data_IF_238587751122
#
_entry.id   IF_238587751122
#
_cell.length_a   1.000
_cell.length_b   1.000
_cell.length_c   1.000
_cell.angle_alpha   90.00
_cell.angle_beta   90.00
_cell.angle_gamma   90.00
#
_symmetry.space_group_name_H-M   'P 1'
#
loop_
_entity.id
_entity.type
_entity.pdbx_description
1 polymer ?
#
# COMPACT_ATOMS: atom_id res chain seq x y z
N UNK A 1 -18.71 32.91 -2.36
CA UNK A 1 -18.65 32.86 -3.73
C UNK A 1 -17.27 34.16 -4.09
N UNK A 2 -16.30 33.04 -4.36
CA UNK A 2 -14.96 33.53 -4.71
C UNK A 2 -15.09 33.06 -6.21
N UNK A 3 -15.51 33.89 -7.14
CA UNK A 3 -15.39 34.35 -8.89
C UNK A 3 -14.34 34.03 -9.15
N UNK A 4 -13.49 33.30 -10.37
CA UNK A 4 -12.57 32.97 -10.42
C UNK A 4 -12.62 33.85 -11.24
N UNK A 5 -11.67 35.33 -11.48
CA UNK A 5 -11.80 36.06 -12.54
C UNK A 5 -11.03 35.62 -13.76
N UNK A 6 -11.42 35.61 -14.90
CA UNK A 6 -10.95 35.04 -16.01
C UNK A 6 -9.71 35.20 -16.11
N UNK A 7 -8.69 34.43 -16.20
CA UNK A 7 -7.36 34.87 -16.35
C UNK A 7 -6.79 35.57 -18.26
N UNK A 8 -7.20 36.53 -18.08
CA UNK A 8 -6.37 37.81 -19.58
C UNK A 8 -4.96 37.37 -19.47
N UNK A 9 -4.73 36.65 -20.23
CA UNK A 9 -3.81 36.52 -21.07
C UNK A 9 -3.22 37.49 -22.13
N UNK A 10 -2.41 38.66 -21.32
CA UNK A 10 -2.18 39.72 -22.40
C UNK A 10 -0.78 38.38 -23.14
N UNK A 11 -0.90 38.19 -24.49
CA UNK A 11 0.21 37.99 -25.36
C UNK A 11 1.03 39.28 -25.72
N UNK A 12 2.21 39.18 -24.93
CA UNK A 12 3.39 40.02 -25.80
C UNK A 12 3.72 39.72 -26.84
N UNK A 13 5.00 40.07 -27.78
CA UNK A 13 5.43 39.69 -28.82
C UNK A 13 6.98 39.27 -28.34
N UNK A 14 6.80 38.31 -27.67
CA UNK A 14 8.19 37.64 -27.48
C UNK A 14 7.54 36.28 -27.86
N UNK A 15 9.13 35.37 -27.97
CA UNK A 15 8.82 34.20 -28.67
C UNK A 15 8.75 33.02 -27.93
N UNK A 16 7.60 32.33 -28.20
CA UNK A 16 7.06 31.38 -27.23
C UNK A 16 7.45 30.01 -27.50
N UNK A 17 7.99 29.30 -26.89
CA UNK A 17 8.27 27.71 -27.13
C UNK A 17 7.13 27.22 -27.40
N UNK A 18 6.94 26.59 -28.63
CA UNK A 18 6.00 25.24 -28.70
C UNK A 18 5.76 24.35 -27.96
N UNK A 19 6.58 24.11 -27.13
CA UNK A 19 6.51 22.85 -26.24
C UNK A 19 5.93 23.27 -24.25
N UNK A 20 4.90 22.80 -24.07
CA UNK A 20 4.32 23.09 -23.28
C UNK A 20 4.94 22.20 -21.83
N UNK A 21 5.42 23.09 -20.76
CA UNK A 21 6.22 22.57 -19.18
C UNK A 21 4.70 22.17 -18.70
N UNK A 22 4.80 20.48 -18.51
CA UNK A 22 3.47 20.10 -17.24
C UNK A 22 4.18 19.68 -16.28
N UNK A 23 3.54 20.00 -15.21
CA UNK A 23 3.93 20.16 -13.55
C UNK A 23 2.74 18.64 -13.35
N UNK A 24 3.83 17.76 -13.15
CA UNK A 24 2.87 15.80 -12.71
C UNK A 24 2.84 16.42 -11.31
N UNK A 25 1.59 15.45 -10.78
CA UNK A 25 1.43 15.54 -9.62
C UNK A 25 2.56 14.01 -9.43
N UNK A 26 3.21 14.34 -7.98
CA UNK A 26 4.05 12.80 -7.65
C UNK A 26 3.01 11.59 -7.43
N UNK A 27 3.50 10.67 -8.46
CA UNK A 27 2.76 9.19 -8.13
C UNK A 27 3.55 8.25 -7.16
N UNK A 28 2.88 7.67 -6.56
CA UNK A 28 2.89 7.14 -5.05
C UNK A 28 3.45 5.90 -5.92
N UNK A 29 4.86 5.29 -5.17
CA UNK A 29 5.18 3.48 -5.95
C UNK A 29 3.81 2.70 -4.71
N UNK A 30 3.44 3.20 -3.92
CA UNK A 30 2.67 2.31 -3.21
C UNK A 30 1.35 1.46 -3.58
N UNK A 31 0.80 1.86 -4.72
CA UNK A 31 -0.31 0.89 -5.32
C UNK A 31 -0.06 -0.10 -6.28
N UNK A 32 1.30 0.43 -7.04
CA UNK A 32 1.93 -0.86 -7.87
C UNK A 32 2.74 -1.69 -6.86
N UNK A 33 3.65 -1.48 -5.75
CA UNK A 33 3.92 -2.50 -5.14
C UNK A 33 3.10 -3.21 -4.23
N UNK A 34 1.76 -2.97 -3.73
CA UNK A 34 0.85 -3.45 -2.41
C UNK A 34 0.14 -4.19 -3.70
N UNK A 35 0.30 -4.08 -5.35
CA UNK A 35 -0.93 -4.97 -5.55
C UNK A 35 -1.73 -4.37 -6.49
N UNK A 36 -1.74 -2.87 -6.38
CA UNK A 36 -3.13 -2.04 -6.72
C UNK A 36 -3.52 -2.74 -8.12
N UNK A 37 -2.53 -3.30 -9.05
CA UNK A 37 -2.66 -3.95 -9.95
C UNK A 37 -4.07 -5.03 -10.43
N UNK A 38 -4.02 -5.68 -9.17
CA UNK A 38 -5.15 -6.42 -8.96
C UNK A 38 -6.41 -5.71 -8.41
N UNK A 39 -7.38 -4.95 -9.31
CA UNK A 39 -8.04 -4.31 -8.18
C UNK A 39 -9.67 -5.38 -7.49
N UNK A 40 -10.16 -4.88 -6.45
CA UNK A 40 -11.46 -5.55 -6.10
C UNK A 40 -12.36 -5.10 -7.58
N UNK A 41 -13.64 -5.84 -7.34
CA UNK A 41 -14.67 -6.02 -8.44
C UNK A 41 -15.32 -4.37 -8.32
N UNK A 42 -15.73 -4.04 -9.34
CA UNK A 42 -16.03 -2.57 -9.38
C UNK A 42 -16.98 -2.64 -8.15
N UNK A 43 -17.31 -1.72 -7.58
CA UNK A 43 -18.68 -1.46 -6.64
C UNK A 43 -20.00 -0.96 -7.86
N UNK A 44 -20.65 -1.20 -7.27
CA UNK A 44 -22.07 -0.65 -7.74
C UNK A 44 -21.99 1.03 -7.31
N UNK A 45 -22.87 2.17 -7.72
CA UNK A 45 -22.85 3.12 -7.31
C UNK A 45 -23.72 2.71 -5.84
N UNK A 46 -25.12 2.08 -5.30
CA UNK A 46 -25.71 1.46 -4.22
C UNK A 46 -25.04 0.73 -3.32
N UNK A 47 -23.78 0.30 -3.72
CA UNK A 47 -22.68 -0.19 -2.57
C UNK A 47 -22.45 0.51 -1.49
N UNK A 48 -22.75 0.49 -0.12
CA UNK A 48 -22.69 1.34 1.17
C UNK A 48 -21.37 0.91 1.21
N UNK A 49 -20.97 -0.50 1.76
CA UNK A 49 -20.46 -1.83 2.80
C UNK A 49 -19.63 -2.64 1.53
N UNK A 50 -18.26 -3.01 1.63
CA UNK A 50 -18.01 -4.08 1.30
C UNK A 50 -18.08 -4.82 2.63
N UNK A 51 -18.14 -6.32 2.72
CA UNK A 51 -17.89 -7.55 3.81
C UNK A 51 -17.14 -8.78 2.84
N UNK A 52 -16.29 -8.74 3.91
CA UNK A 52 -15.30 -10.25 3.82
C UNK A 52 -15.58 -10.93 5.03
N UNK A 53 -15.90 -12.11 4.17
CA UNK A 53 -16.40 -13.06 4.94
C UNK A 53 -14.95 -14.30 5.82
N UNK A 54 -14.64 -13.87 7.66
CA UNK A 54 -13.47 -14.31 7.75
C UNK A 54 -14.47 -16.06 8.22
N UNK A 55 -13.19 -16.99 8.66
CA UNK A 55 -13.63 -18.14 8.84
C UNK A 55 -12.43 -18.32 9.95
N UNK A 56 -12.94 -18.59 11.36
CA UNK A 56 -11.80 -19.46 12.34
C UNK A 56 -11.74 -20.64 12.68
N UNK A 57 -11.03 -21.05 12.72
CA UNK A 57 -10.72 -22.90 12.90
C UNK A 57 -10.43 -22.99 14.31
N UNK A 58 -10.95 -23.68 15.33
CA UNK A 58 -10.26 -23.70 16.63
C UNK A 58 -9.99 -25.28 16.68
N UNK A 59 -8.66 -25.51 16.80
CA UNK A 59 -8.93 -26.78 16.71
C UNK A 59 -7.78 -27.28 18.18
N UNK A 60 -8.29 -27.86 18.56
CA UNK A 60 -7.69 -28.82 20.71
C UNK A 60 -7.74 -30.11 20.42
N UNK A 61 -6.59 -30.50 20.13
CA UNK A 61 -5.91 -32.13 20.23
C UNK A 61 -5.32 -32.31 21.87
N UNK A 62 -6.13 -33.05 22.72
CA UNK A 62 -5.68 -33.57 23.79
C UNK A 62 -5.38 -35.69 23.43
N UNK A 63 -3.86 -35.90 23.64
CA UNK A 63 -3.39 -36.55 24.08
C UNK A 63 -4.20 -37.67 25.62
N UNK A 64 -4.95 -38.66 25.20
CA UNK A 64 -5.26 -39.31 26.61
C UNK A 64 -5.48 -40.86 26.29
N UNK A 65 -4.43 -41.24 27.29
CA UNK A 65 -4.62 -42.83 27.59
C UNK A 65 -6.00 -43.70 28.04
N UNK A 66 -6.91 -42.53 28.78
CA UNK A 66 -8.24 -43.55 29.36
C UNK A 66 -9.24 -42.69 28.60
N UNK A 67 -10.67 -43.45 28.53
CA UNK A 67 -11.72 -43.25 28.19
C UNK A 67 -12.19 -42.54 29.09
N UNK A 68 -11.61 -41.11 29.22
CA UNK A 68 -12.51 -39.78 30.03
C UNK A 68 -13.32 -39.15 29.07
N UNK A 69 -14.33 -38.63 29.78
CA UNK A 69 -15.88 -38.03 28.96
C UNK A 69 -15.03 -36.88 28.28
N UNK A 70 -14.41 -35.92 28.56
CA UNK A 70 -14.08 -35.08 28.13
C UNK A 70 -13.32 -34.62 27.05
N UNK A 71 -13.19 -35.33 25.67
CA UNK A 71 -12.89 -34.77 24.46
C UNK A 71 -12.79 -33.69 24.25
N UNK A 72 -11.83 -32.85 24.07
CA UNK A 72 -11.90 -31.25 23.19
C UNK A 72 -12.37 -31.52 21.90
N UNK A 73 -12.89 -30.30 21.37
CA UNK A 73 -14.41 -29.64 20.36
C UNK A 73 -13.41 -28.98 19.22
N UNK A 74 -13.06 -29.59 18.59
CA UNK A 74 -12.94 -28.45 16.88
C UNK A 74 -14.19 -28.21 16.89
N UNK A 75 -14.03 -26.72 16.75
CA UNK A 75 -15.21 -25.57 16.50
C UNK A 75 -14.78 -24.42 15.22
N UNK A 76 -16.03 -24.12 14.03
CA UNK A 76 -15.65 -23.01 13.12
C UNK A 76 -16.69 -22.01 13.31
N UNK A 77 -15.91 -20.66 13.74
CA UNK A 77 -16.35 -19.67 14.00
C UNK A 77 -16.62 -18.84 12.79
N UNK A 78 -17.60 -18.82 12.66
CA UNK A 78 -17.67 -17.82 10.99
C UNK A 78 -18.22 -16.43 11.91
N UNK A 79 -17.06 -15.43 11.31
CA UNK A 79 -17.15 -13.93 11.26
C UNK A 79 -17.24 -12.91 9.79
N UNK A 80 -17.96 -11.73 10.01
CA UNK A 80 -17.91 -10.89 8.94
C UNK A 80 -16.85 -9.54 9.41
N UNK A 81 -16.09 -9.21 8.21
CA UNK A 81 -15.50 -7.93 8.73
C UNK A 81 -15.95 -6.81 7.61
N UNK A 82 -16.51 -5.50 7.75
CA UNK A 82 -17.04 -5.08 6.48
C UNK A 82 -15.90 -3.39 6.86
N UNK A 83 -15.97 -3.04 5.73
CA UNK A 83 -15.80 -1.17 5.48
C UNK A 83 -16.51 -0.80 4.43
N UNK A 84 -16.46 0.73 4.82
CA UNK A 84 -17.69 1.68 3.72
C UNK A 84 -17.20 1.68 3.18
N UNK A 85 -17.98 2.59 2.03
CA UNK A 85 -17.85 2.87 0.50
C UNK A 85 -17.66 3.99 0.64
N UNK A 86 -16.98 4.77 -0.23
CA UNK A 86 -16.70 6.52 -0.29
C UNK A 86 -17.30 6.91 -1.92
N UNK A 87 -17.75 7.82 -2.26
CA UNK A 87 -17.85 8.17 -3.31
C UNK A 87 -17.21 9.41 -3.79
N UNK A 88 -16.02 9.22 -4.49
CA UNK A 88 -14.61 10.60 -4.94
C UNK A 88 -15.58 10.83 -6.45
N UNK A 89 -15.59 12.80 -6.46
CA UNK A 89 -16.18 13.00 -7.21
C UNK A 89 -15.15 14.35 -7.43
N UNK A 90 -15.30 14.63 -8.94
CA UNK A 90 -14.46 16.20 -8.93
C UNK A 90 -15.68 17.08 -10.10
N UNK A 91 -15.43 18.04 -10.75
CA UNK A 91 -16.20 18.61 -11.77
C UNK A 91 -15.10 19.34 -12.39
N UNK A 92 -15.00 18.88 -14.19
CA UNK A 92 -14.50 20.11 -14.67
C UNK A 92 -15.28 20.96 -15.67
N UNK A 93 -15.48 22.36 -15.75
CA UNK A 93 -15.88 22.64 -16.28
C UNK A 93 -15.55 23.88 -17.35
N UNK A 94 -15.81 23.71 -18.54
CA UNK A 94 -15.41 25.20 -19.30
C UNK A 94 -16.35 25.57 -20.47
N UNK A 95 -16.45 26.45 -20.83
CA UNK A 95 -17.31 27.58 -21.87
C UNK A 95 -16.43 27.03 -23.27
N UNK A 96 -17.34 27.78 -24.86
CA UNK A 96 -16.46 27.78 -25.86
C UNK A 96 -15.61 29.13 -26.04
N UNK A 97 -15.90 29.95 -24.96
CA UNK A 97 -14.59 30.85 -25.19
C UNK A 97 -13.24 30.49 -24.64
N UNK A 98 -13.57 29.99 -23.67
CA UNK A 98 -12.16 29.16 -22.97
C UNK A 98 -11.54 27.74 -24.02
N UNK A 99 -12.53 27.23 -24.26
CA UNK A 99 -11.66 26.50 -25.68
C UNK A 99 -11.24 26.92 -26.47
N UNK A 100 -11.56 28.12 -26.96
CA UNK A 100 -10.95 28.41 -28.33
C UNK A 100 -10.13 29.72 -27.73
N UNK A 101 -9.99 29.94 -26.87
CA UNK A 101 -8.78 30.89 -25.97
C UNK A 101 -7.50 30.25 -25.57
N UNK A 102 -7.71 28.47 -25.32
CA UNK A 102 -6.61 27.65 -24.98
C UNK A 102 -6.18 26.90 -26.53
N UNK A 103 -6.90 26.98 -27.58
CA UNK A 103 -6.93 26.58 -28.52
C UNK A 103 -5.96 26.89 -29.36
N UNK A 104 -5.34 28.80 -29.02
CA UNK A 104 -4.64 29.82 -29.31
C UNK A 104 -3.53 28.99 -28.97
N UNK A 105 -3.12 28.72 -27.80
CA UNK A 105 -2.08 28.13 -27.10
C UNK A 105 -1.67 26.62 -27.12
N UNK A 106 -2.39 25.85 -28.26
CA UNK A 106 -1.81 25.16 -29.02
C UNK A 106 -2.60 23.62 -27.98
N UNK A 107 -3.20 23.99 -27.28
CA UNK A 107 -3.48 22.56 -26.07
C UNK A 107 -5.31 22.08 -26.08
N UNK A 108 -5.55 21.31 -26.17
CA UNK A 108 -6.92 20.87 -25.74
C UNK A 108 -7.38 21.12 -24.43
N UNK A 109 -8.15 22.24 -24.22
CA UNK A 109 -8.59 22.22 -22.49
C UNK A 109 -9.06 21.50 -22.23
N UNK A 110 -10.53 20.80 -22.85
CA UNK A 110 -10.84 19.40 -22.42
C UNK A 110 -10.15 18.29 -22.14
N UNK A 111 -9.42 18.26 -22.92
CA UNK A 111 -8.62 16.85 -22.91
C UNK A 111 -7.30 17.21 -21.06
N UNK A 112 -7.06 18.69 -20.78
CA UNK A 112 -6.14 18.80 -19.65
C UNK A 112 -6.59 19.34 -18.66
N UNK A 113 -8.29 18.66 -18.59
CA UNK A 113 -8.96 19.36 -17.36
C UNK A 113 -8.87 17.27 -17.18
N UNK A 114 -9.92 16.73 -18.10
CA UNK A 114 -10.04 15.27 -17.74
C UNK A 114 -8.30 14.95 -17.21
N UNK A 115 -7.72 14.98 -17.37
CA UNK A 115 -5.91 14.47 -16.93
C UNK A 115 -5.97 14.67 -15.91
N UNK A 116 -6.40 16.40 -15.45
CA UNK A 116 -6.69 17.42 -14.03
C UNK A 116 -7.49 16.12 -12.95
N UNK A 117 -8.19 16.10 -13.28
CA UNK A 117 -9.46 15.33 -13.00
C UNK A 117 -9.24 14.46 -12.29
N UNK A 118 -8.50 13.06 -13.81
CA UNK A 118 -7.85 11.69 -13.28
C UNK A 118 -7.18 12.21 -11.95
N UNK A 119 -6.05 12.74 -11.98
CA UNK A 119 -4.91 13.02 -11.34
C UNK A 119 -5.41 12.99 -9.74
N UNK A 120 -6.28 14.10 -9.64
CA UNK A 120 -6.67 14.49 -8.49
C UNK A 120 -8.04 13.21 -7.51
N UNK A 121 -8.38 12.52 -8.90
CA UNK A 121 -8.88 11.50 -7.85
C UNK A 121 -7.91 10.24 -7.79
N UNK A 122 -7.04 9.78 -8.53
CA UNK A 122 -5.91 8.94 -7.91
C UNK A 122 -4.70 9.69 -6.43
N UNK A 123 -4.80 10.47 -6.33
CA UNK A 123 -3.74 11.10 -5.19
C UNK A 123 -4.71 10.98 -4.57
N UNK A 124 -6.06 11.07 -4.50
CA UNK A 124 -7.27 10.94 -3.37
C UNK A 124 -7.74 9.42 -2.87
N UNK A 125 -7.04 8.59 -4.31
CA UNK A 125 -7.00 7.18 -3.74
C UNK A 125 -6.24 6.77 -3.15
N UNK A 126 -4.71 7.57 -3.74
CA UNK A 126 -3.61 6.88 -2.50
C UNK A 126 -3.91 7.24 -1.09
N UNK A 127 -4.34 8.31 -0.88
CA UNK A 127 -4.43 8.82 0.51
C UNK A 127 -5.02 7.88 1.28
N UNK A 128 -6.66 7.56 0.12
CA UNK A 128 -7.55 6.72 1.00
C UNK A 128 -6.72 5.07 1.65
N UNK A 129 -5.34 4.99 0.45
CA UNK A 129 -5.49 3.69 0.71
C UNK A 129 -4.41 3.74 2.14
N UNK A 130 -3.50 4.31 2.16
CA UNK A 130 -2.80 4.63 3.37
C UNK A 130 -2.99 5.32 4.77
N UNK A 131 -3.77 6.18 4.23
CA UNK A 131 -4.30 7.11 5.34
C UNK A 131 -5.92 6.73 5.68
N UNK A 132 -6.98 6.15 4.72
CA UNK A 132 -7.83 6.25 4.99
C UNK A 132 -9.05 7.18 5.01
N UNK A 133 -10.33 7.64 4.69
CA UNK A 133 -11.28 8.12 4.90
C UNK A 133 -11.67 8.95 6.43
N UNK A 134 -11.29 7.72 7.21
CA UNK A 134 -11.44 8.20 8.51
C UNK A 134 -10.95 7.20 9.30
N UNK A 135 -9.84 7.68 9.81
CA UNK A 135 -8.67 7.24 10.60
C UNK A 135 -8.83 6.35 11.58
N UNK A 136 -9.88 7.30 12.12
CA UNK A 136 -10.40 6.77 13.88
C UNK A 136 -10.99 5.62 13.70
N UNK A 137 -11.83 5.16 12.55
CA UNK A 137 -12.44 3.49 12.91
C UNK A 137 -11.23 2.60 12.18
N UNK A 138 -10.07 2.96 11.94
CA UNK A 138 -9.02 1.64 11.49
C UNK A 138 -9.19 1.91 10.05
N UNK A 139 -9.61 2.83 9.23
CA UNK A 139 -9.60 3.07 8.17
C UNK A 139 -7.80 3.23 7.78
N UNK A 140 -7.25 2.50 6.06
CA UNK A 140 -6.18 3.15 5.79
C UNK A 140 -5.13 2.18 6.38
N UNK A 141 -4.16 1.76 5.90
CA UNK A 141 -3.37 0.68 6.08
C UNK A 141 -2.82 0.98 7.27
N UNK A 142 -2.07 2.34 7.46
CA UNK A 142 -1.49 2.60 8.85
C UNK A 142 -2.17 2.61 10.38
N UNK A 143 -3.46 2.41 9.54
CA UNK A 143 -4.79 2.66 10.95
C UNK A 143 -4.82 1.56 11.44
N UNK A 144 -4.74 0.17 10.46
CA UNK A 144 -5.54 -0.91 10.65
C UNK A 144 -5.16 -1.48 12.05
N UNK A 145 -6.38 -2.14 12.26
CA UNK A 145 -6.56 -2.96 13.49
C UNK A 145 -6.06 -3.91 13.54
N UNK A 146 -5.14 -4.58 14.91
CA UNK A 146 -4.70 -5.36 14.85
C UNK A 146 -3.56 -5.68 13.48
N UNK A 147 -2.91 -4.88 12.98
CA UNK A 147 -1.48 -4.22 12.56
C UNK A 147 -0.62 -4.30 13.50
N UNK A 148 0.73 -5.48 13.70
CA UNK A 148 1.73 -5.06 14.46
C UNK A 148 2.55 -3.69 14.57
N UNK A 149 2.17 -2.76 15.26
CA UNK A 149 3.23 -1.89 15.35
C UNK A 149 4.62 -2.04 16.07
N UNK A 150 6.04 -1.97 15.35
CA UNK A 150 7.36 -1.92 16.04
C UNK A 150 7.73 -0.41 16.38
N UNK A 151 8.45 -0.11 17.17
CA UNK A 151 9.16 0.60 17.62
C UNK A 151 10.87 0.82 16.96
N UNK A 152 11.57 1.22 16.21
CA UNK A 152 12.54 1.71 15.99
C UNK A 152 13.77 1.82 17.50
N UNK A 153 14.45 1.47 17.93
CA UNK A 153 14.86 1.44 19.48
C UNK A 153 16.30 2.05 19.42
N UNK A 154 17.32 1.99 20.71
CA UNK A 154 18.89 2.54 20.26
C UNK A 154 19.21 1.13 19.54
N UNK A 155 20.31 1.33 18.77
CA UNK A 155 21.19 0.35 18.43
C UNK A 155 22.02 0.27 19.50
N UNK A 156 23.15 -0.75 19.47
CA UNK A 156 24.07 -0.87 20.58
C UNK A 156 25.22 0.00 20.54
N UNK A 157 25.41 1.25 20.21
CA UNK A 157 25.56 2.40 20.33
C UNK A 157 24.76 3.42 21.09
N UNK A 158 23.92 3.26 21.53
CA UNK A 158 23.05 3.95 21.78
C UNK A 158 22.32 5.18 20.75
N UNK A 159 22.59 5.17 19.45
CA UNK A 159 21.68 5.90 18.45
C UNK A 159 20.26 5.26 18.41
N UNK A 160 19.55 6.49 18.22
CA UNK A 160 17.77 6.29 18.05
C UNK A 160 17.36 6.45 16.63
N UNK A 161 18.55 6.89 15.98
CA UNK A 161 18.32 7.71 14.88
C UNK A 161 18.07 6.59 13.38
N UNK A 162 17.40 6.48 12.69
CA UNK A 162 18.31 4.94 11.47
C UNK A 162 19.45 5.69 10.37
N UNK A 163 19.48 7.13 10.55
CA UNK A 163 20.54 7.80 9.79
C UNK A 163 21.31 7.23 10.18
N UNK A 164 21.97 7.33 11.77
CA UNK A 164 22.65 7.10 12.56
C UNK A 164 23.23 5.29 13.13
N UNK A 165 22.28 4.54 12.55
CA UNK A 165 22.34 3.25 13.12
C UNK A 165 23.21 2.84 12.43
N UNK A 166 23.90 1.72 12.66
CA UNK A 166 24.79 0.65 12.61
C UNK A 166 24.32 0.02 11.26
N UNK A 167 24.45 -0.05 9.89
CA UNK A 167 24.04 -0.70 8.69
C UNK A 167 23.43 -2.36 8.70
N UNK A 168 24.67 -2.88 9.22
CA UNK A 168 24.67 -4.58 9.51
C UNK A 168 23.28 -4.93 10.76
N UNK A 169 23.26 -3.51 11.70
CA UNK A 169 22.24 -4.13 12.89
C UNK A 169 20.35 -3.69 12.02
N UNK A 170 20.85 -2.47 11.84
CA UNK A 170 19.60 -2.33 10.70
C UNK A 170 19.23 -3.32 9.91
N UNK A 171 20.09 -4.02 8.76
CA UNK A 171 19.51 -5.02 8.24
C UNK A 171 19.28 -6.14 8.84
N UNK A 172 19.72 -6.79 9.99
CA UNK A 172 19.40 -7.59 11.13
C UNK A 172 18.03 -7.58 11.40
N UNK A 173 17.81 -5.96 11.50
CA UNK A 173 15.89 -5.79 12.43
C UNK A 173 14.99 -5.96 11.83
N UNK A 174 15.87 -5.45 10.21
CA UNK A 174 14.48 -6.00 9.40
C UNK A 174 14.23 -7.17 8.73
N UNK A 175 15.46 -8.28 8.96
CA UNK A 175 14.64 -9.69 8.46
C UNK A 175 14.44 -9.97 9.48
N UNK A 176 14.88 -9.42 11.07
CA UNK A 176 13.80 -10.08 12.38
C UNK A 176 12.25 -9.85 12.21
N UNK A 177 12.34 -8.39 11.42
CA UNK A 177 10.97 -8.02 11.07
C UNK A 177 10.12 -9.20 10.17
N UNK A 178 10.75 -9.17 9.15
CA UNK A 178 10.61 -10.56 8.21
C UNK A 178 10.41 -11.93 8.81
N UNK A 179 10.58 -12.17 10.04
CA UNK A 179 10.84 -13.54 10.39
C UNK A 179 10.00 -13.49 11.04
N UNK A 180 9.46 -12.64 12.14
CA UNK A 180 8.38 -12.40 12.80
C UNK A 180 6.80 -11.90 11.88
N UNK A 181 6.81 -11.69 10.86
CA UNK A 181 5.99 -11.66 10.20
C UNK A 181 5.56 -12.97 9.61
N UNK A 182 6.50 -13.74 9.12
CA UNK A 182 6.13 -15.15 8.90
C UNK A 182 5.85 -16.17 9.92
N UNK A 183 6.02 -16.05 10.78
CA UNK A 183 5.81 -16.67 12.03
C UNK A 183 3.92 -16.40 12.47
N UNK A 184 4.37 -15.12 12.58
CA UNK A 184 2.82 -14.64 12.82
C UNK A 184 1.29 -15.15 11.89
N UNK A 185 2.25 -14.91 10.39
CA UNK A 185 1.16 -15.72 9.43
C UNK A 185 1.02 -17.03 9.26
N UNK A 186 2.12 -17.63 10.00
CA UNK A 186 2.37 -19.04 9.44
C UNK A 186 2.88 -19.51 8.20
N UNK A 187 3.51 -18.72 8.15
CA UNK A 187 4.30 -18.97 6.27
C UNK A 187 5.72 -19.21 6.11
N UNK A 188 6.34 -19.66 7.23
CA UNK A 188 7.77 -20.72 7.51
C UNK A 188 7.88 -21.60 6.71
N UNK A 189 8.83 -21.05 5.62
CA UNK A 189 9.59 -22.07 4.83
C UNK A 189 8.51 -21.66 3.18
N UNK A 190 7.37 -20.94 3.11
CA UNK A 190 6.56 -20.70 2.27
C UNK A 190 7.17 -19.14 1.74
N UNK A 191 7.54 -19.17 -0.10
CA UNK A 191 7.78 -18.06 -0.39
C UNK A 191 7.42 -17.09 -0.41
N UNK A 192 7.27 -15.88 -0.45
CA UNK A 192 6.16 -14.67 -0.23
C UNK A 192 7.08 -13.55 -0.97
N UNK A 193 6.28 -12.71 -1.73
CA UNK A 193 6.49 -11.09 -1.81
C UNK A 193 6.44 -10.46 -1.03
N UNK A 194 7.28 -9.81 -0.45
CA UNK A 194 7.66 -8.58 0.53
C UNK A 194 7.50 -7.43 0.24
N UNK A 195 6.80 -6.16 0.79
CA UNK A 195 7.24 -4.95 0.29
C UNK A 195 7.47 -3.92 1.49
N UNK A 196 8.67 -3.95 1.57
CA UNK A 196 8.45 -2.49 2.39
C UNK A 196 8.18 -0.59 1.58
N UNK A 197 7.43 -0.48 2.25
CA UNK A 197 7.36 0.84 1.66
C UNK A 197 7.33 1.72 2.95
N UNK A 198 8.40 2.57 2.29
CA UNK A 198 9.15 3.54 3.03
C UNK A 198 9.41 5.09 2.76
N UNK A 199 9.48 6.27 2.93
CA UNK A 199 10.14 7.39 2.58
C UNK A 199 11.76 7.19 1.66
N UNK A 200 11.56 7.99 1.03
CA UNK A 200 12.76 8.14 0.31
C UNK A 200 14.24 8.24 0.86
N UNK A 201 14.27 9.01 1.91
CA UNK A 201 15.25 9.16 2.36
C UNK A 201 15.94 7.82 3.65
N UNK A 202 14.58 6.94 4.06
CA UNK A 202 15.03 5.91 4.69
C UNK A 202 15.52 4.56 3.57
N UNK A 203 15.22 4.80 2.61
CA UNK A 203 15.78 3.56 1.23
C UNK A 203 17.21 4.28 0.40
N UNK A 204 17.07 5.39 0.48
CA UNK A 204 18.46 6.26 0.08
C UNK A 204 19.37 5.65 1.48
N UNK A 205 19.41 5.38 2.91
CA UNK A 205 19.95 5.07 3.64
C UNK A 205 20.35 3.64 3.57
N UNK A 206 19.35 2.95 3.25
CA UNK A 206 19.74 1.63 3.30
C UNK A 206 20.70 0.95 1.98
N UNK A 207 20.11 1.90 0.84
CA UNK A 207 20.92 1.67 -0.01
C UNK A 207 22.53 2.37 -0.25
N UNK A 208 22.57 3.24 0.67
CA UNK A 208 23.93 3.72 0.45
C UNK A 208 25.16 2.85 1.52
N UNK A 209 24.37 2.88 3.34
CA UNK A 209 25.05 2.28 3.88
C UNK A 209 25.84 0.60 3.73
N UNK A 210 26.84 0.59 3.35
CA UNK A 210 28.17 -0.56 3.30
C UNK A 210 27.90 -1.03 4.70
N UNK A 211 27.20 -2.66 4.42
CA UNK A 211 27.09 -3.75 5.42
C UNK A 211 29.17 -3.99 5.65
N UNK A 212 29.73 -3.98 6.87
CA UNK A 212 31.32 -3.93 6.65
C UNK A 212 31.07 -5.22 7.76
N UNK A 213 31.73 -6.39 6.47
CA UNK A 213 31.65 -7.96 7.37
C UNK A 213 32.70 -7.75 8.49
N UNK A 214 32.31 -7.98 9.40
CA UNK A 214 33.72 -8.39 10.44
C UNK A 214 34.38 -9.52 10.53
N UNK A 215 33.97 -11.03 9.30
CA UNK A 215 35.17 -11.57 9.00
C UNK A 215 35.91 -11.09 8.02
N UNK A 216 37.11 -11.58 8.53
CA UNK A 216 38.54 -11.52 7.98
C UNK A 216 38.73 -12.23 6.61
N UNK A 217 38.14 -12.60 5.81
CA UNK A 217 37.64 -13.39 4.75
C UNK A 217 36.88 -12.77 3.80
N UNK A 218 37.31 -11.61 3.35
CA UNK A 218 36.36 -10.91 2.24
C UNK A 218 37.23 -12.07 1.67
N UNK A 219 36.39 -12.36 0.09
CA UNK A 219 36.42 -12.83 -1.17
C UNK A 219 37.14 -11.48 -1.78
N UNK A 220 38.22 -11.89 -2.53
CA UNK A 220 38.51 -10.79 -3.44
C UNK A 220 37.54 -10.86 -4.91
N UNK A 221 37.00 -9.35 -4.78
CA UNK A 221 36.23 -9.17 -6.00
C UNK A 221 34.35 -8.99 -5.15
N UNK A 222 34.75 -9.72 -3.95
CA UNK A 222 33.21 -9.09 -3.62
C UNK A 222 33.20 -8.08 -3.08
N UNK A 223 32.19 -7.15 -3.78
CA UNK A 223 31.78 -5.73 -3.50
C UNK A 223 31.35 -5.58 -1.94
N UNK A 224 31.57 -4.22 -1.70
CA UNK A 224 30.70 -3.77 -0.47
C UNK A 224 29.40 -4.12 -0.62
N UNK A 225 28.36 -4.77 0.66
CA UNK A 225 27.22 -5.36 0.18
C UNK A 225 26.19 -4.45 0.90
N UNK A 226 25.16 -3.63 0.58
CA UNK A 226 24.46 -2.60 1.02
C UNK A 226 23.35 -3.09 1.71
N UNK A 227 22.90 -2.83 3.30
CA UNK A 227 21.84 -3.35 3.80
C UNK A 227 20.85 -3.79 3.20
N UNK A 228 19.85 -3.05 2.46
CA UNK A 228 18.62 -3.89 1.25
C UNK A 228 19.38 -4.64 0.64
N UNK A 229 20.56 -4.75 -0.11
CA UNK A 229 21.17 -6.20 -0.83
C UNK A 229 21.27 -7.10 0.33
N UNK A 230 21.72 -6.94 1.16
CA UNK A 230 21.72 -8.33 2.57
C UNK A 230 20.50 -8.88 2.43
N UNK A 231 19.48 -7.80 2.97
CA UNK A 231 17.76 -7.80 3.17
C UNK A 231 17.34 -9.06 2.56
N UNK A 232 17.62 -8.61 0.81
CA UNK A 232 17.25 -9.48 -0.47
C UNK A 232 17.83 -10.65 -0.50
N UNK A 233 19.18 -10.46 -0.30
CA UNK A 233 20.09 -12.16 -0.44
C UNK A 233 19.22 -12.79 0.62
N UNK A 234 19.43 -12.76 2.08
CA UNK A 234 19.13 -13.24 2.81
C UNK A 234 18.16 -13.91 2.98
N UNK A 235 16.94 -12.99 2.96
CA UNK A 235 15.50 -13.28 2.54
C UNK A 235 14.98 -14.69 1.41
N UNK A 236 15.93 -14.11 0.51
CA UNK A 236 16.09 -15.24 -0.58
C UNK A 236 16.66 -16.64 -0.59
N UNK A 237 17.54 -16.17 0.51
CA UNK A 237 18.09 -17.87 0.70
C UNK A 237 17.54 -18.46 1.70
N UNK A 238 16.66 -17.51 2.58
CA UNK A 238 16.52 -18.20 4.07
C UNK A 238 15.10 -18.85 3.77
N UNK A 239 14.44 -17.87 3.10
CA UNK A 239 12.62 -18.33 2.47
C UNK A 239 12.29 -18.51 0.95
N UNK A 240 12.99 -18.36 0.43
CA UNK A 240 12.89 -17.96 -1.22
C UNK A 240 11.82 -16.66 -1.32
N UNK A 241 12.15 -15.46 -0.65
CA UNK A 241 11.33 -14.63 -0.81
C UNK A 241 12.05 -13.31 -1.58
N UNK A 242 10.52 -12.86 -1.86
CA UNK A 242 11.31 -11.35 -3.32
C UNK A 242 10.68 -10.02 -2.09
N UNK A 243 11.90 -9.52 -1.40
CA UNK A 243 11.66 -8.46 -1.22
C UNK A 243 11.58 -7.12 -2.10
N UNK A 244 10.55 -6.26 -2.05
CA UNK A 244 10.67 -5.12 -2.95
C UNK A 244 10.39 -4.06 -2.09
N UNK A 245 11.22 -2.92 -1.93
CA UNK A 245 11.16 -1.65 -1.57
C UNK A 245 10.90 -0.68 -2.42
N UNK A 246 9.65 -0.31 -1.83
CA UNK A 246 9.15 0.91 -2.71
C UNK A 246 8.94 2.46 -1.99
N UNK A 247 9.18 3.26 -2.33
CA UNK A 247 9.20 5.08 -1.41
C UNK A 247 7.23 5.38 -1.98
N UNK A 248 7.66 5.94 -0.79
CA UNK A 248 5.94 7.12 -0.53
C UNK A 248 6.80 8.44 0.63
N UNK A 249 7.19 9.01 0.42
CA UNK A 249 7.44 10.27 1.12
C UNK A 249 6.30 10.86 2.08
N UNK A 250 5.18 10.70 1.83
CA UNK A 250 4.10 10.89 2.61
C UNK A 250 4.32 10.21 3.78
N UNK A 251 4.79 9.09 4.07
CA UNK A 251 5.28 8.59 5.05
C UNK A 251 5.99 9.00 5.93
N UNK A 252 6.33 10.28 6.02
CA UNK A 252 7.89 11.23 6.78
C UNK A 252 6.41 11.52 7.65
N UNK A 253 6.64 11.51 9.00
CA UNK A 253 6.21 12.50 10.34
C UNK A 253 4.85 11.25 10.51
N UNK A 254 4.33 10.16 9.94
CA UNK A 254 3.10 9.38 10.12
C UNK A 254 3.66 8.24 11.38
N UNK A 255 4.53 8.12 11.68
CA UNK A 255 5.30 7.18 12.45
C UNK A 255 4.72 7.47 13.82
N UNK A 256 4.64 6.73 14.88
CA UNK A 256 4.61 7.06 16.68
C UNK A 256 5.21 8.36 17.14
N UNK A 257 5.31 9.13 17.38
CA UNK A 257 5.83 10.52 18.14
C UNK A 257 6.20 11.22 16.86
N UNK A 258 5.27 11.13 15.86
CA UNK A 258 6.19 12.27 14.55
C UNK A 258 7.32 11.53 14.26
N UNK A 259 7.86 10.23 14.46
CA UNK A 259 8.88 9.82 13.19
C UNK A 259 8.08 9.62 11.85
N UNK A 260 9.03 8.63 11.35
CA UNK A 260 8.97 8.37 10.48
C UNK A 260 7.94 7.05 9.96
N UNK A 261 6.64 6.71 9.33
CA UNK A 261 6.26 5.14 8.88
C UNK A 261 7.07 4.42 8.01
N UNK A 262 7.48 3.31 8.40
CA UNK A 262 8.08 1.84 7.44
C UNK A 262 7.18 1.08 7.56
N UNK A 263 6.48 0.86 6.33
CA UNK A 263 5.77 -0.43 6.25
C UNK A 263 6.30 -1.89 5.62
N UNK A 264 6.11 -3.23 6.42
CA UNK A 264 6.12 -4.01 5.87
C UNK A 264 5.08 -4.49 6.08
N UNK A 265 5.02 -4.83 4.32
CA UNK A 265 3.45 -5.92 3.72
C UNK A 265 3.65 -7.31 3.42
N UNK A 266 3.58 -8.37 3.33
CA UNK A 266 3.14 -9.48 2.66
C UNK A 266 1.78 -9.15 1.65
N UNK A 267 1.52 -8.79 0.58
CA UNK A 267 0.40 -8.83 -0.26
C UNK A 267 -0.93 -9.99 -0.77
N UNK A 268 0.11 -11.12 -0.45
CA UNK A 268 -0.72 -12.11 -0.53
C UNK A 268 -0.07 -12.75 0.10
N UNK A 269 -1.15 -14.01 0.87
CA UNK A 269 -0.25 -15.47 1.73
C UNK A 269 -0.68 -16.39 1.16
N UNK A 270 0.16 -17.42 0.93
CA UNK A 270 0.07 -18.63 0.22
C UNK A 270 -0.61 -19.47 1.63
N UNK A 271 -1.15 -20.63 0.77
CA UNK A 271 -2.01 -21.48 1.69
C UNK A 271 -0.84 -22.18 2.38
N UNK A 272 -0.66 -22.22 3.87
CA UNK A 272 0.51 -22.93 4.74
C UNK A 272 1.03 -24.48 3.65
N UNK A 273 1.70 -24.94 3.74
CA UNK A 273 2.17 -26.45 2.80
C UNK A 273 2.07 -27.25 4.14
N UNK A 274 2.62 -27.30 5.18
CA UNK A 274 2.40 -27.75 6.80
C UNK A 274 0.70 -28.50 6.79
N UNK A 275 -0.17 -27.18 6.28
CA UNK A 275 -1.64 -27.50 6.66
C UNK A 275 -2.21 -28.36 5.42
N UNK A 276 -1.63 -28.37 4.37
CA UNK A 276 -1.90 -28.98 2.85
C UNK A 276 -1.77 -30.68 3.26
N UNK A 277 -0.74 -30.69 3.70
CA UNK A 277 -0.65 -32.23 4.06
C UNK A 277 -0.92 -33.18 5.46
N UNK A 278 -2.14 -32.12 6.08
CA UNK A 278 -2.61 -33.61 6.54
C UNK A 278 -4.03 -33.59 6.08
N UNK A 279 -4.23 -33.12 5.44
CA UNK A 279 -5.78 -33.54 4.43
C UNK A 279 -5.72 -32.96 2.93
N UNK A 280 -5.41 -33.00 2.10
CA UNK A 280 -5.55 -32.65 0.74
C UNK A 280 -7.13 -32.67 0.27
N UNK A 281 -7.40 -33.36 0.75
CA UNK A 281 -9.67 -33.52 0.27
C UNK A 281 -10.14 -32.60 0.49
N UNK A 282 -10.11 -31.96 1.79
CA UNK A 282 -11.00 -31.45 3.00
C UNK A 282 -10.26 -29.71 2.25
N UNK A 283 -8.81 -29.52 2.32
CA UNK A 283 -8.24 -28.37 1.81
C UNK A 283 -8.50 -28.08 0.01
N UNK A 284 -8.59 -29.53 -0.71
CA UNK A 284 -8.96 -29.02 -2.17
C UNK A 284 -10.56 -28.52 -2.26
N UNK A 285 -11.33 -28.64 -1.64
CA UNK A 285 -12.91 -28.01 -1.58
C UNK A 285 -13.04 -26.68 -0.76
N UNK A 286 -11.95 -26.56 0.01
CA UNK A 286 -12.16 -25.25 0.85
C UNK A 286 -11.19 -23.94 0.06
N UNK A 287 -10.02 -24.39 -0.64
CA UNK A 287 -9.28 -23.79 -1.09
C UNK A 287 -9.62 -22.79 -2.38
N UNK A 288 -10.68 -22.85 -2.99
CA UNK A 288 -10.99 -22.32 -4.31
C UNK A 288 -11.74 -21.05 -3.57
N UNK A 289 -12.28 -20.89 -2.59
CA UNK A 289 -13.09 -19.48 -1.74
C UNK A 289 -12.19 -19.18 -0.68
N UNK A 290 -10.96 -19.47 -0.64
CA UNK A 290 -9.55 -18.80 0.21
C UNK A 290 -9.29 -18.10 -0.31
N UNK A 291 -9.46 -16.26 0.12
CA UNK A 291 -8.46 -15.87 -0.69
C UNK A 291 -6.99 -15.17 -0.13
N UNK A 292 -6.27 -15.21 -1.14
CA UNK A 292 -4.61 -15.29 -0.73
C UNK A 292 -4.71 -13.28 -0.12
N UNK A 293 -4.83 -12.84 -0.56
CA UNK A 293 -5.16 -11.24 -0.75
C UNK A 293 -5.05 -10.68 0.66
N UNK A 294 -4.25 -10.15 1.36
CA UNK A 294 -4.15 -9.36 2.38
C UNK A 294 -5.12 -8.32 2.52
N UNK A 295 -4.72 -7.23 1.52
CA UNK A 295 -5.24 -6.19 1.43
C UNK A 295 -6.17 -6.00 0.47
N UNK A 296 -7.25 -5.11 0.60
CA UNK A 296 -8.36 -4.76 -0.21
C UNK A 296 -8.35 -3.06 -0.41
N UNK A 297 -8.52 -2.96 -1.69
CA UNK A 297 -8.61 -1.48 -2.68
C UNK A 297 -9.62 -2.38 -3.22
N UNK A 298 -10.63 -1.21 -3.39
CA UNK A 298 -11.69 -0.95 -5.02
C UNK A 298 -11.30 -0.45 -6.02
N UNK A 299 -11.60 -0.82 -7.22
CA UNK A 299 -11.00 -1.03 -8.46
C UNK A 299 -10.45 0.72 -8.73
N UNK A 300 -9.12 0.63 -8.92
CA UNK A 300 -8.63 1.88 -9.73
C UNK A 300 -8.86 2.38 -11.04
N UNK A 301 -10.35 2.15 -11.53
CA UNK A 301 -10.34 2.32 -12.84
C UNK A 301 -10.67 3.93 -12.99
N UNK A 302 -10.75 4.21 -14.62
CA UNK A 302 -10.92 5.74 -15.02
C UNK A 302 -12.28 6.11 -14.27
N UNK A 303 -12.56 6.94 -13.95
CA UNK A 303 -13.74 7.64 -13.04
C UNK A 303 -14.84 7.45 -14.44
N UNK A 304 -16.55 7.38 -13.80
CA UNK A 304 -17.60 7.79 -15.27
C UNK A 304 -17.58 8.91 -15.48
N UNK A 305 -17.45 8.95 -16.21
CA UNK A 305 -17.97 10.96 -17.05
C UNK A 305 -19.01 11.30 -17.03
N UNK A 306 -19.35 11.89 -16.89
CA UNK A 306 -20.98 12.71 -16.61
C UNK A 306 -20.82 14.07 -17.34
N UNK A 307 -20.97 14.43 -19.04
CA UNK A 307 -20.89 15.27 -19.40
C UNK A 307 -22.17 16.11 -19.39
N UNK A 308 -22.53 17.11 -18.73
CA UNK A 308 -23.75 17.83 -19.05
C UNK A 308 -23.26 19.45 -19.83
N UNK A 309 -24.43 19.54 -20.64
CA UNK A 309 -24.33 21.12 -20.83
C UNK A 309 -24.90 22.07 -20.13
N UNK A 310 -24.69 23.00 -19.77
CA UNK A 310 -24.91 24.58 -19.49
C UNK A 310 -25.78 25.69 -20.19
N UNK A 311 -26.33 26.55 -19.67
CA UNK A 311 -26.86 27.63 -20.34
C UNK A 311 -26.19 28.59 -21.21
N UNK A 312 -25.00 28.94 -20.58
CA UNK A 312 -24.27 29.69 -21.09
C UNK A 312 -23.40 28.98 -22.51
N UNK A 313 -23.74 28.11 -22.59
CA UNK A 313 -22.95 27.20 -24.11
C UNK A 313 -21.62 26.71 -23.65
N UNK A 314 -21.35 25.84 -22.29
CA UNK A 314 -20.41 25.35 -21.64
C UNK A 314 -20.56 24.26 -21.67
N UNK A 315 -19.61 23.47 -21.20
CA UNK A 315 -19.78 22.00 -20.81
C UNK A 315 -19.41 21.86 -19.68
N UNK A 316 -19.75 21.10 -18.52
CA UNK A 316 -19.57 20.33 -17.11
C UNK A 316 -19.35 19.14 -17.25
N UNK A 317 -18.46 18.41 -16.83
CA UNK A 317 -18.02 16.82 -16.80
C UNK A 317 -18.09 17.03 -15.65
N UNK A 318 -18.88 15.89 -15.18
CA UNK A 318 -18.92 15.08 -13.78
C UNK A 318 -17.89 13.95 -13.89
N UNK A 319 -17.06 14.19 -13.21
CA UNK A 319 -16.07 12.76 -12.76
C UNK A 319 -16.47 11.85 -11.45
N UNK A 320 -17.06 10.51 -11.45
CA UNK A 320 -17.56 9.98 -10.23
C UNK A 320 -17.11 8.58 -10.02
N UNK A 321 -16.46 7.87 -9.01
CA UNK A 321 -16.11 6.75 -8.98
C UNK A 321 -16.50 6.00 -7.24
N UNK A 322 -16.63 5.26 -7.02
CA UNK A 322 -16.99 4.74 -5.73
C UNK A 322 -15.85 3.63 -5.17
N UNK A 323 -14.97 3.80 -4.05
CA UNK A 323 -13.91 3.44 -3.61
C UNK A 323 -14.06 2.78 -2.43
N UNK A 324 -13.33 1.82 -1.46
CA UNK A 324 -13.36 1.73 -0.18
C UNK A 324 -12.07 2.74 0.29
N UNK A 325 -11.42 3.12 1.56
CA UNK A 325 -10.43 2.84 1.84
C UNK A 325 -9.48 1.56 1.99
N UNK A 326 -7.79 2.19 1.62
CA UNK A 326 -7.20 0.74 2.20
C UNK A 326 -7.66 -0.34 3.23
N UNK A 327 -7.44 -1.13 3.45
CA UNK A 327 -8.64 -2.13 4.33
C UNK A 327 -7.12 -3.60 4.46
N UNK A 328 -6.88 -3.64 5.39
CA UNK A 328 -6.00 -5.43 5.49
C UNK A 328 -7.02 -5.74 6.40
N UNK A 329 -7.17 -7.02 5.59
CA UNK A 329 -8.32 -8.01 6.18
C UNK A 329 -7.68 -8.99 6.95
N UNK A 330 -5.95 -9.02 6.65
CA UNK A 330 -5.48 -9.83 7.30
C UNK A 330 -4.52 -8.57 8.02
N UNK A 331 -4.78 -7.94 9.10
CA UNK A 331 -3.84 -7.41 9.96
C UNK A 331 -2.34 -8.10 9.88
N UNK A 332 -2.61 -9.14 10.23
CA UNK A 332 -1.24 -9.97 10.81
C UNK A 332 -0.05 -9.95 9.47
N UNK A 333 -0.65 -9.56 8.35
CA UNK A 333 -0.04 -9.55 7.52
C UNK A 333 0.52 -8.49 6.93
N UNK A 334 0.31 -7.49 8.20
CA UNK A 334 1.11 -6.00 8.11
C UNK A 334 2.01 -5.40 9.69
N UNK A 335 3.18 -4.93 8.83
CA UNK A 335 3.88 -4.16 10.15
C UNK A 335 4.35 -3.06 10.04
N UNK A 336 3.68 -2.23 10.94
CA UNK A 336 3.87 -0.65 10.72
C UNK A 336 5.34 -0.17 11.73
N UNK A 337 6.61 -0.31 11.36
CA UNK A 337 7.17 0.50 12.13
C UNK A 337 7.59 2.05 12.00
N UNK A 338 7.73 2.56 13.55
CA UNK A 338 8.11 4.07 13.83
C UNK A 338 9.71 4.22 13.96
N UNK A 339 10.32 4.45 12.49
CA UNK A 339 11.34 5.25 13.12
C UNK A 339 11.98 6.63 13.19
N UNK A 340 13.01 7.11 14.15
CA UNK A 340 13.31 8.28 13.75
C UNK A 340 14.22 8.59 12.44
N UNK A 341 14.17 9.57 12.39
CA UNK A 341 15.63 10.03 11.05
C UNK A 341 17.21 10.49 11.50
#
# INVERSE_FOLDING_TARGET
MSGLAPAFVTVNPHFMLPELIMQYSLASGAFTALGGENPMPRLGEADLYVYAKKLQLTTQVQANQSTANQLPSASVIPSMISTATYRLQTRAQYDNFDEAATGAWGYALPQALRLAARQGIAQQLRNALLYGYNPTNGEGLLNTSGATAVNLGADTNGNTGYSTWDSGQLAQFMLNMIGALKVRTLQIGTPLRLVFLAPQRFISQISYSGVVSLTQFQRIGAGVETAAGLVETVAKWAGGDEVVFAVDDTLIGQGAGGTDAIMLVAPELKTPKANAAINTNVFASLTPNITATTLMLTDVSAPTEIPTPIADGGITTLYTMRSTSGWGIRPEALTVLSAAY
#
